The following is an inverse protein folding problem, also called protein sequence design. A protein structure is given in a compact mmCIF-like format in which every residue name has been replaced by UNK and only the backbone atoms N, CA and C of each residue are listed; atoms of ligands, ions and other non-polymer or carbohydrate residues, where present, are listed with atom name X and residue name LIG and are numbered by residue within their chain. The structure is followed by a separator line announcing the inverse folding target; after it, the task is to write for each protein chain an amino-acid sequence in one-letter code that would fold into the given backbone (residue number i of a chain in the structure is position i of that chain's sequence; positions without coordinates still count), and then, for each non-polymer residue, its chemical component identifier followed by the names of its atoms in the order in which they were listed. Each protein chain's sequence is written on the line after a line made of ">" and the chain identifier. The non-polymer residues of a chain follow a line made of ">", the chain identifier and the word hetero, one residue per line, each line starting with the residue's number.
data_IF_115855983558
#
_entry.id   IF_115855983558
#
_cell.length_a   1.000
_cell.length_b   1.000
_cell.length_c   1.000
_cell.angle_alpha   90.00
_cell.angle_beta   90.00
_cell.angle_gamma   90.00
#
_symmetry.space_group_name_H-M   'P 1'
#
loop_
_entity.id
_entity.type
_entity.pdbx_description
1 polymer ?
#
# COMPACT_ATOMS: atom_id res chain seq x y z
N UNK A 1 -27.48 8.85 -1.42
CA UNK A 1 -26.35 9.82 -0.81
C UNK A 1 -26.91 11.01 -1.28
N UNK A 2 -27.89 11.71 -0.49
CA UNK A 2 -27.69 13.75 -1.48
C UNK A 2 -27.01 14.83 -1.53
N UNK A 3 -26.45 14.72 -2.70
CA UNK A 3 -25.39 15.72 -3.15
C UNK A 3 -26.84 17.00 -3.49
N UNK A 4 -26.57 18.58 -2.92
CA UNK A 4 -27.46 19.54 -3.15
C UNK A 4 -26.33 20.25 -3.49
N UNK A 5 -26.08 20.35 -5.04
CA UNK A 5 -25.12 21.23 -5.47
C UNK A 5 -25.91 23.10 -4.85
N UNK A 6 -25.32 24.26 -4.86
CA UNK A 6 -26.18 25.17 -4.22
C UNK A 6 -25.41 25.98 -5.29
N UNK A 7 -26.22 26.62 -6.11
CA UNK A 7 -26.24 27.90 -7.06
C UNK A 7 -26.50 29.08 -5.99
N UNK A 8 -25.17 30.03 -5.86
CA UNK A 8 -25.53 31.18 -5.06
C UNK A 8 -26.38 32.23 -5.15
N UNK A 9 -26.91 32.37 -6.93
CA UNK A 9 -27.13 33.42 -7.58
C UNK A 9 -28.76 33.35 -7.48
N UNK A 10 -29.07 32.30 -7.27
CA UNK A 10 -31.03 31.88 -6.96
C UNK A 10 -31.32 32.10 -5.67
N UNK A 11 -30.05 32.83 -4.51
CA UNK A 11 -31.02 32.65 -3.72
C UNK A 11 -31.16 33.95 -2.78
N UNK A 12 -31.75 34.92 -3.30
CA UNK A 12 -31.98 36.09 -2.25
C UNK A 12 -32.96 36.35 -1.60
N UNK A 13 -33.88 35.23 -1.57
CA UNK A 13 -35.54 35.33 -0.41
C UNK A 13 -35.85 34.13 0.00
N UNK A 14 -36.50 34.49 1.03
CA UNK A 14 -36.74 33.29 2.12
C UNK A 14 -37.54 32.40 1.00
N UNK A 15 -38.71 32.09 0.99
CA UNK A 15 -39.39 31.83 -0.07
C UNK A 15 -38.59 31.40 -1.41
N UNK A 16 -37.87 31.82 -2.01
CA UNK A 16 -37.01 31.30 -3.05
C UNK A 16 -35.91 30.47 -2.58
N UNK A 17 -35.53 30.02 -1.21
CA UNK A 17 -34.63 29.42 -0.79
C UNK A 17 -35.03 28.24 -0.66
N UNK A 18 -36.48 27.83 0.19
CA UNK A 18 -37.51 26.91 0.33
C UNK A 18 -37.79 26.18 -1.00
N UNK A 19 -37.96 26.98 -2.03
CA UNK A 19 -38.29 26.30 -3.30
C UNK A 19 -37.28 25.39 -3.83
N UNK A 20 -36.63 26.41 -3.55
CA UNK A 20 -34.90 25.48 -4.59
C UNK A 20 -34.40 23.89 -3.38
N UNK A 21 -34.92 24.21 -2.37
CA UNK A 21 -34.44 22.93 -1.65
C UNK A 21 -35.64 21.41 -1.84
N UNK A 22 -36.80 22.31 -2.00
CA UNK A 22 -37.74 21.24 -1.98
C UNK A 22 -37.90 20.89 -3.98
N UNK A 23 -37.39 21.61 -4.90
CA UNK A 23 -37.30 21.18 -6.00
C UNK A 23 -35.99 20.44 -6.23
N UNK A 24 -34.69 20.32 -5.60
CA UNK A 24 -33.48 19.81 -5.10
C UNK A 24 -33.65 18.46 -4.49
N UNK A 25 -35.18 17.98 -3.41
CA UNK A 25 -35.34 17.04 -3.35
C UNK A 25 -36.32 15.73 -4.02
N UNK A 26 -36.66 14.95 -3.31
CA UNK A 26 -37.60 14.10 -4.72
C UNK A 26 -37.73 13.07 -3.33
N UNK A 27 -38.57 12.21 -3.56
CA UNK A 27 -39.84 10.99 -2.89
C UNK A 27 -40.18 11.52 -1.48
N UNK A 28 -39.25 10.50 -0.77
CA UNK A 28 -39.71 10.83 0.99
C UNK A 28 -39.00 11.77 1.54
N UNK A 29 -37.74 12.15 0.92
CA UNK A 29 -37.69 13.45 1.76
C UNK A 29 -38.59 14.35 1.50
N UNK A 30 -38.41 14.97 0.42
CA UNK A 30 -39.40 16.15 -0.05
C UNK A 30 -40.66 16.22 0.53
N UNK A 31 -41.52 14.75 0.81
CA UNK A 31 -42.91 14.89 1.45
C UNK A 31 -42.73 15.31 2.57
N UNK A 32 -41.77 14.80 3.21
CA UNK A 32 -41.43 14.96 5.00
C UNK A 32 -41.09 16.39 4.56
N UNK A 33 -40.37 17.34 3.71
CA UNK A 33 -39.98 18.68 3.79
C UNK A 33 -41.31 19.63 3.68
N UNK A 34 -42.01 18.46 2.70
CA UNK A 34 -43.36 19.41 2.51
C UNK A 34 -44.62 19.50 3.63
N UNK A 35 -44.59 18.35 5.00
CA UNK A 35 -45.01 18.48 5.37
C UNK A 35 -44.45 19.50 7.37
N UNK A 36 -43.29 20.15 6.72
CA UNK A 36 -42.81 20.81 8.00
C UNK A 36 -44.29 22.37 8.43
N UNK A 37 -44.75 22.12 9.54
CA UNK A 37 -45.08 23.28 9.64
C UNK A 37 -44.49 24.40 9.78
N UNK A 38 -45.41 26.02 9.56
CA UNK A 38 -44.80 27.15 9.48
C UNK A 38 -43.56 27.11 10.60
N UNK A 39 -44.11 26.98 11.98
CA UNK A 39 -43.41 27.21 13.19
C UNK A 39 -41.63 26.17 13.10
N UNK A 40 -41.36 25.43 12.22
CA UNK A 40 -40.58 24.43 12.24
C UNK A 40 -39.56 25.50 11.14
N UNK A 41 -40.63 25.88 9.91
CA UNK A 41 -39.93 26.41 8.66
C UNK A 41 -39.11 28.07 8.99
N UNK A 42 -39.79 28.54 10.14
CA UNK A 42 -39.43 29.66 10.67
C UNK A 42 -38.00 29.34 11.63
N UNK A 43 -38.27 28.36 12.11
CA UNK A 43 -36.70 28.32 13.53
C UNK A 43 -36.01 27.91 12.54
N UNK A 44 -36.01 27.06 11.63
CA UNK A 44 -34.83 26.82 10.54
C UNK A 44 -33.94 28.47 10.17
N UNK A 45 -35.74 28.99 9.84
CA UNK A 45 -35.35 30.67 9.01
C UNK A 45 -34.26 31.29 10.33
N UNK A 46 -34.57 31.46 11.32
CA UNK A 46 -34.09 32.32 12.37
C UNK A 46 -32.68 31.87 13.20
N UNK A 47 -32.46 30.74 12.89
CA UNK A 47 -31.31 29.72 13.34
C UNK A 47 -29.92 29.92 12.52
N UNK A 48 -30.62 30.09 10.91
CA UNK A 48 -29.84 30.33 9.80
C UNK A 48 -29.29 31.54 9.16
N UNK A 49 -30.37 32.26 9.31
CA UNK A 49 -30.02 33.69 8.63
C UNK A 49 -28.29 34.38 9.38
N UNK A 50 -27.96 35.11 8.42
CA UNK A 50 -28.54 35.85 7.40
C UNK A 50 -27.15 34.63 6.10
N UNK A 51 -26.79 33.35 6.66
CA UNK A 51 -25.87 32.41 5.99
C UNK A 51 -27.02 31.22 5.30
N UNK A 52 -27.05 31.42 4.00
CA UNK A 52 -27.60 30.54 3.01
C UNK A 52 -27.00 29.04 3.71
N UNK A 53 -25.42 28.64 3.53
CA UNK A 53 -24.88 27.43 4.11
C UNK A 53 -24.83 27.07 5.22
N UNK A 54 -25.49 27.78 6.26
CA UNK A 54 -26.58 26.81 7.21
C UNK A 54 -27.69 26.69 7.41
N UNK A 55 -28.25 27.56 6.65
CA UNK A 55 -29.88 27.30 6.02
C UNK A 55 -29.89 25.79 5.53
N UNK A 56 -29.18 25.58 4.74
CA UNK A 56 -29.11 23.67 3.82
C UNK A 56 -28.78 23.00 5.04
N UNK A 57 -27.35 23.48 5.57
CA UNK A 57 -26.67 22.65 7.17
C UNK A 57 -27.74 22.03 7.80
N UNK A 58 -28.78 23.10 8.33
CA UNK A 58 -30.00 23.17 9.22
C UNK A 58 -30.86 21.93 8.83
N UNK A 59 -31.45 21.79 7.18
CA UNK A 59 -31.75 20.85 6.87
C UNK A 59 -31.56 19.57 6.23
N UNK A 60 -29.97 19.77 5.91
CA UNK A 60 -29.50 18.42 5.80
C UNK A 60 -29.57 17.50 7.50
N UNK A 61 -29.38 18.45 8.47
CA UNK A 61 -29.64 17.88 9.82
C UNK A 61 -31.28 17.51 9.85
N UNK A 62 -32.40 17.66 10.11
CA UNK A 62 -33.51 17.67 9.99
C UNK A 62 -33.22 16.29 9.42
N UNK A 63 -33.38 16.44 7.51
CA UNK A 63 -33.29 15.05 7.01
C UNK A 63 -32.68 13.58 7.44
N UNK A 64 -31.32 14.30 8.12
CA UNK A 64 -30.88 12.95 8.91
C UNK A 64 -31.01 12.58 10.07
N UNK A 65 -31.53 13.10 10.91
CA UNK A 65 -32.52 12.97 12.05
C UNK A 65 -33.79 11.93 11.87
N UNK A 66 -34.02 12.42 10.43
CA UNK A 66 -35.88 11.95 10.43
C UNK A 66 -35.44 10.51 9.78
N UNK A 67 -34.40 10.31 8.83
CA UNK A 67 -34.18 9.18 8.59
C UNK A 67 -33.17 8.29 8.69
N UNK A 68 -32.32 8.41 10.00
CA UNK A 68 -31.05 7.63 10.46
C UNK A 68 -31.40 8.11 11.60
N UNK A 69 -32.27 8.45 12.72
CA UNK A 69 -32.17 8.65 13.86
C UNK A 69 -31.59 9.61 14.94
N UNK A 70 -30.57 9.82 14.18
CA UNK A 70 -29.06 10.97 14.28
C UNK A 70 -29.24 11.86 13.93
N UNK A 71 -28.09 13.18 14.55
CA UNK A 71 -27.86 14.11 14.13
C UNK A 71 -26.53 13.90 12.56
N UNK A 72 -26.43 14.71 11.91
CA UNK A 72 -25.52 14.71 11.08
C UNK A 72 -24.07 14.89 11.52
N UNK A 73 -23.74 14.78 12.60
CA UNK A 73 -22.47 15.56 13.16
C UNK A 73 -22.29 14.32 13.81
N UNK A 74 -23.16 13.28 14.35
CA UNK A 74 -22.95 12.11 15.13
C UNK A 74 -22.97 10.69 14.01
N UNK A 75 -23.59 10.98 13.12
CA UNK A 75 -23.35 10.13 11.78
C UNK A 75 -22.28 10.21 11.04
N UNK A 76 -21.33 11.61 11.36
CA UNK A 76 -19.83 11.70 10.48
C UNK A 76 -18.79 11.22 11.41
N UNK A 77 -19.41 11.31 12.55
CA UNK A 77 -18.00 10.64 13.94
C UNK A 77 -17.97 9.61 13.46
N UNK A 78 -19.29 8.90 13.63
CA UNK A 78 -19.12 7.20 13.41
C UNK A 78 -18.91 6.31 12.29
N UNK A 79 -19.68 7.75 10.95
CA UNK A 79 -18.54 6.81 9.97
C UNK A 79 -16.95 7.20 9.92
N UNK A 80 -16.54 8.46 10.08
CA UNK A 80 -15.23 8.39 10.25
C UNK A 80 -14.20 6.95 10.82
N UNK A 81 -14.84 7.08 11.67
CA UNK A 81 -14.57 6.26 13.27
C UNK A 81 -14.18 4.59 12.66
N UNK A 82 -15.68 4.29 12.21
CA UNK A 82 -15.44 2.79 10.58
C UNK A 82 -15.13 3.20 9.81
N UNK A 83 -14.67 3.93 9.17
CA UNK A 83 -13.61 4.26 8.08
C UNK A 83 -12.28 3.80 8.34
N UNK A 84 -12.31 4.36 9.59
CA UNK A 84 -10.69 4.24 10.32
C UNK A 84 -10.29 3.41 10.81
N UNK A 85 -11.18 2.37 11.31
CA UNK A 85 -10.85 1.07 11.95
C UNK A 85 -10.78 0.12 10.70
N UNK A 86 -11.83 -0.04 9.40
CA UNK A 86 -11.43 -0.51 8.33
C UNK A 86 -10.09 -0.07 7.32
N UNK A 87 -9.70 1.05 7.80
CA UNK A 87 -8.06 1.46 7.27
C UNK A 87 -7.28 0.73 7.98
N UNK A 88 -7.34 0.71 9.13
CA UNK A 88 -6.60 -0.29 9.76
C UNK A 88 -6.16 -1.36 9.81
N UNK A 89 -7.38 -2.28 9.81
CA UNK A 89 -7.69 -3.67 9.52
C UNK A 89 -7.57 -4.16 7.82
N UNK A 90 -7.03 -3.12 7.21
CA UNK A 90 -6.45 -3.11 5.77
C UNK A 90 -5.26 -2.98 5.56
N UNK A 91 -4.51 -2.35 6.82
CA UNK A 91 -3.20 -2.20 6.93
C UNK A 91 -2.05 -3.00 7.69
N UNK A 92 -3.71 -3.60 8.29
CA UNK A 92 -2.67 -4.90 9.05
C UNK A 92 -2.80 -6.18 8.33
N UNK A 93 -3.83 -6.30 7.01
CA UNK A 93 -3.56 -7.45 6.50
C UNK A 93 -2.73 -7.39 5.25
N UNK A 94 -2.67 -6.26 4.39
CA UNK A 94 -1.74 -6.18 3.86
C UNK A 94 -0.67 -6.52 3.51
N UNK A 95 0.25 -7.23 2.37
CA UNK A 95 1.40 -7.49 2.63
C UNK A 95 1.97 -7.98 1.35
N UNK A 96 3.19 -7.69 1.07
CA UNK A 96 4.03 -7.88 -0.29
C UNK A 96 5.01 -8.89 0.04
N UNK A 97 4.84 -9.74 -1.28
CA UNK A 97 6.12 -10.99 -1.42
C UNK A 97 6.56 -11.04 -2.22
N UNK A 98 6.20 -9.92 -3.48
CA UNK A 98 7.31 -9.70 -4.76
C UNK A 98 7.60 -8.46 -4.65
N UNK A 99 8.83 -7.58 -4.69
CA UNK A 99 9.19 -6.63 -5.07
C UNK A 99 8.75 -5.54 -6.15
N UNK A 100 8.37 -6.50 -6.93
CA UNK A 100 7.84 -5.67 -8.08
C UNK A 100 6.66 -4.63 -8.31
N UNK A 101 5.66 -5.68 -7.24
CA UNK A 101 4.44 -4.87 -6.65
C UNK A 101 4.66 -3.88 -5.88
N UNK A 102 6.11 -3.40 -5.09
CA UNK A 102 6.17 -2.13 -4.52
C UNK A 102 5.91 -0.36 -4.98
N UNK A 103 5.62 -0.20 -6.21
CA UNK A 103 4.66 0.64 -6.48
C UNK A 103 2.87 0.78 -5.78
N UNK A 104 2.59 -0.45 -6.37
CA UNK A 104 1.26 -0.90 -6.01
C UNK A 104 0.83 -0.79 -4.36
N UNK A 105 1.82 -1.70 -3.51
CA UNK A 105 2.08 -1.68 -2.06
C UNK A 105 1.98 -0.30 -1.52
N UNK A 106 2.61 0.59 -2.87
CA UNK A 106 2.85 1.97 -1.63
C UNK A 106 1.91 3.06 -1.40
N UNK A 107 0.98 2.47 -3.17
CA UNK A 107 -0.16 3.28 -3.04
C UNK A 107 -1.28 3.35 -2.71
N UNK A 108 -1.25 1.33 -2.10
CA UNK A 108 -2.05 0.84 -1.64
C UNK A 108 -2.23 1.76 -0.05
N UNK A 109 -1.18 1.59 0.89
CA UNK A 109 -0.65 1.29 1.98
C UNK A 109 -0.60 3.07 1.75
N UNK A 110 -0.24 3.73 1.48
CA UNK A 110 -0.84 5.21 1.58
C UNK A 110 -2.19 5.73 1.65
N UNK A 111 -2.79 5.14 0.78
CA UNK A 111 -4.41 5.61 0.91
C UNK A 111 -5.02 4.98 1.93
N UNK A 112 -4.69 4.49 2.76
CA UNK A 112 -5.23 3.88 3.96
C UNK A 112 -4.94 4.39 5.17
N UNK A 113 -3.38 4.96 5.09
CA UNK A 113 -2.59 5.68 6.16
C UNK A 113 -3.21 7.03 6.55
N UNK A 114 -3.69 7.48 5.28
CA UNK A 114 -3.99 8.64 5.19
C UNK A 114 -5.82 8.73 5.78
N UNK A 115 -6.60 7.77 5.26
CA UNK A 115 -7.50 7.59 6.57
C UNK A 115 -7.30 7.52 8.06
N UNK A 116 -6.33 7.12 8.76
CA UNK A 116 -6.24 6.33 9.81
C UNK A 116 -5.50 8.13 10.79
N UNK A 117 -6.13 8.13 12.26
CA UNK A 117 -5.25 8.84 12.93
C UNK A 117 -4.24 9.60 13.04
N UNK A 118 -3.74 10.43 12.50
CA UNK A 118 -2.50 10.91 13.04
C UNK A 118 -2.15 10.68 14.25
N UNK A 119 -1.46 10.17 15.16
CA UNK A 119 -1.12 9.02 16.08
C UNK A 119 -0.45 8.01 15.87
N UNK A 120 -1.71 7.40 14.89
CA UNK A 120 -0.87 6.25 14.74
C UNK A 120 0.20 5.44 13.41
N UNK A 121 0.40 6.64 13.01
CA UNK A 121 1.06 6.60 11.32
C UNK A 121 2.57 6.30 11.72
N UNK A 122 3.44 7.12 12.65
CA UNK A 122 4.31 6.32 13.19
C UNK A 122 4.83 4.68 13.15
N UNK A 123 3.48 4.20 14.03
CA UNK A 123 3.76 2.88 14.34
C UNK A 123 2.96 2.18 12.71
N UNK A 124 2.79 2.59 12.39
CA UNK A 124 2.01 2.09 10.91
C UNK A 124 3.41 2.14 10.04
N UNK A 125 3.78 2.95 9.57
CA UNK A 125 5.21 3.51 9.08
C UNK A 125 6.17 2.14 9.13
N UNK A 126 6.20 1.95 10.77
CA UNK A 126 7.34 0.53 10.67
C UNK A 126 6.59 -0.64 10.15
N UNK A 127 5.40 -0.79 10.25
CA UNK A 127 4.79 -2.41 9.95
C UNK A 127 5.19 -1.62 8.33
N UNK A 128 4.71 -1.04 8.00
CA UNK A 128 5.17 -0.81 6.48
C UNK A 128 6.66 -1.87 5.79
N UNK A 129 7.72 -0.93 6.33
CA UNK A 129 9.22 -1.18 6.38
C UNK A 129 9.47 -3.06 6.79
N UNK A 130 8.62 -3.72 8.05
CA UNK A 130 8.36 -5.06 8.56
C UNK A 130 7.93 -5.56 7.70
N UNK A 131 6.90 -5.81 6.79
CA UNK A 131 6.14 -6.11 6.11
C UNK A 131 6.81 -6.65 4.45
N UNK A 132 8.11 -6.15 4.17
CA UNK A 132 8.49 -5.80 3.16
C UNK A 132 9.68 -7.84 2.92
N UNK A 133 9.59 -7.75 2.03
CA UNK A 133 10.12 -9.23 2.18
C UNK A 133 11.22 -9.65 2.61
N UNK A 134 12.02 -10.42 3.22
CA UNK A 134 13.45 -11.01 3.30
C UNK A 134 14.68 -10.84 2.43
N UNK A 135 15.76 -9.99 2.46
CA UNK A 135 15.99 -9.44 3.32
C UNK A 135 15.95 -7.85 3.39
N UNK A 136 15.18 -7.26 2.28
CA UNK A 136 14.33 -5.79 2.27
C UNK A 136 14.44 -5.36 3.48
N UNK A 137 13.19 -6.14 4.39
CA UNK A 137 12.80 -5.04 5.37
C UNK A 137 14.12 -4.99 6.74
N UNK A 138 14.86 -5.58 6.88
CA UNK A 138 16.09 -5.65 7.81
C UNK A 138 17.12 -4.23 7.28
N UNK A 139 17.63 -4.38 5.60
CA UNK A 139 18.43 -3.22 5.48
C UNK A 139 17.80 -2.40 5.62
N UNK A 140 16.64 -2.18 5.24
CA UNK A 140 15.74 -0.77 4.85
C UNK A 140 15.18 -0.70 6.42
N UNK A 141 14.85 -1.10 7.11
CA UNK A 141 15.06 -0.73 8.85
C UNK A 141 15.73 -0.08 9.60
N UNK A 142 17.07 -0.53 8.75
CA UNK A 142 18.26 0.14 9.42
C UNK A 142 19.12 0.86 8.89
N UNK A 143 18.72 1.46 7.84
CA UNK A 143 18.51 2.42 6.80
C UNK A 143 18.04 3.65 7.21
N UNK A 144 16.48 3.75 7.80
CA UNK A 144 15.39 4.05 8.25
C UNK A 144 15.61 4.96 9.13
N UNK A 145 16.19 4.22 10.67
CA UNK A 145 16.26 4.25 11.80
C UNK A 145 18.16 5.38 11.71
N UNK A 146 18.83 4.90 10.84
CA UNK A 146 19.98 5.85 10.79
C UNK A 146 19.69 7.28 10.51
N UNK A 147 18.70 7.30 9.05
CA UNK A 147 18.32 8.77 8.40
C UNK A 147 17.17 9.58 9.67
N UNK A 148 16.84 8.76 10.73
CA UNK A 148 16.12 9.67 11.50
C UNK A 148 16.89 10.31 12.25
N UNK A 149 17.55 9.22 12.73
CA UNK A 149 18.90 10.18 13.64
C UNK A 149 19.75 10.58 13.06
N UNK A 150 20.08 10.87 12.45
CA UNK A 150 20.55 12.07 11.54
C UNK A 150 19.71 13.49 12.00
N UNK A 151 18.59 13.01 11.12
CA UNK A 151 17.85 14.25 10.82
C UNK A 151 17.62 14.79 12.59
N UNK A 152 17.71 14.22 13.83
CA UNK A 152 17.06 14.47 14.87
C UNK A 152 18.33 15.64 15.65
N UNK A 153 19.99 15.04 15.07
CA UNK A 153 21.38 15.41 15.80
C UNK A 153 21.48 16.83 14.47
N UNK A 154 20.64 17.08 13.66
CA UNK A 154 21.28 18.07 12.79
C UNK A 154 20.76 19.06 12.88
N UNK A 155 19.59 19.27 13.96
CA UNK A 155 19.56 20.19 14.34
C UNK A 155 18.77 21.65 13.83
N UNK A 156 18.19 21.76 12.76
CA UNK A 156 17.72 22.71 11.93
C UNK A 156 16.59 23.47 12.52
N UNK A 157 16.14 23.91 13.48
CA UNK A 157 14.53 24.10 14.78
C UNK A 157 14.05 24.80 13.52
N UNK A 158 13.83 25.32 12.43
CA UNK A 158 13.05 25.81 11.91
C UNK A 158 12.06 25.01 11.26
N UNK A 159 12.07 23.51 11.43
CA UNK A 159 11.38 22.37 10.88
C UNK A 159 10.85 21.70 12.05
N UNK A 160 10.12 22.05 13.11
CA UNK A 160 9.85 21.88 14.28
C UNK A 160 8.46 21.23 14.52
N UNK A 161 7.76 21.01 13.71
CA UNK A 161 6.27 20.45 13.23
C UNK A 161 6.06 19.08 12.13
N UNK A 162 7.17 18.75 11.03
CA UNK A 162 6.66 18.06 10.09
C UNK A 162 7.51 17.35 9.32
N UNK A 163 8.79 16.81 9.80
CA UNK A 163 9.87 15.84 9.05
C UNK A 163 10.43 14.79 10.21
N UNK A 164 9.06 14.38 10.66
CA UNK A 164 8.95 13.00 11.84
C UNK A 164 8.98 12.19 10.75
N UNK A 165 9.74 10.96 11.50
CA UNK A 165 9.94 9.52 10.58
C UNK A 165 8.24 9.24 9.62
N UNK A 166 8.73 9.75 8.66
CA UNK A 166 7.52 9.71 7.36
C UNK A 166 7.65 8.72 6.53
N UNK A 167 6.01 8.06 6.05
CA UNK A 167 6.29 6.92 4.75
C UNK A 167 7.05 7.63 3.60
N UNK A 168 6.91 8.49 3.03
CA UNK A 168 7.71 8.99 1.98
C UNK A 168 9.43 8.70 2.18
N UNK A 169 10.12 9.17 3.31
CA UNK A 169 11.28 8.49 3.68
C UNK A 169 11.50 7.41 3.59
N UNK A 170 10.65 6.35 4.12
CA UNK A 170 10.58 4.66 4.32
C UNK A 170 10.66 4.63 2.58
N UNK A 171 9.50 5.27 1.66
CA UNK A 171 9.30 4.55 -0.03
C UNK A 171 11.04 5.16 -0.41
N UNK A 172 11.34 6.11 -0.05
CA UNK A 172 12.74 6.34 -0.94
C UNK A 172 13.84 5.96 -0.62
N UNK A 173 14.19 5.45 0.61
CA UNK A 173 15.18 4.79 1.15
C UNK A 173 14.85 3.32 0.25
N UNK A 174 13.59 2.52 0.57
CA UNK A 174 13.66 1.31 -0.16
C UNK A 174 13.72 0.93 -2.11
N UNK A 175 13.18 2.55 -2.10
CA UNK A 175 13.59 2.57 -3.32
C UNK A 175 14.73 2.70 -4.22
N UNK A 176 15.95 3.18 -3.13
CA UNK A 176 17.37 3.62 -3.74
C UNK A 176 18.18 1.88 -3.32
N UNK A 177 17.40 1.01 -2.54
CA UNK A 177 18.46 -0.16 -1.90
C UNK A 177 17.62 -1.20 -3.38
N UNK A 178 16.45 -0.89 -3.53
CA UNK A 178 15.76 -1.54 -4.86
C UNK A 178 16.81 -1.26 -6.18
N UNK A 179 17.04 0.23 -6.37
CA UNK A 179 17.72 0.60 -7.83
C UNK A 179 19.52 -0.17 -7.51
N UNK A 180 19.67 0.05 -6.60
CA UNK A 180 21.34 -0.07 -5.69
C UNK A 180 21.19 -1.64 -6.07
N UNK A 181 20.44 -2.90 -5.68
CA UNK A 181 20.48 -4.59 -5.41
C UNK A 181 20.37 -4.61 -7.52
N UNK A 182 19.28 -3.73 -7.49
CA UNK A 182 19.08 -3.81 -9.37
C UNK A 182 20.62 -3.57 -10.33
N UNK A 183 21.31 -2.78 -10.07
CA UNK A 183 22.31 -2.57 -10.71
C UNK A 183 23.50 -3.79 -10.15
N UNK A 184 23.37 -3.80 -8.55
CA UNK A 184 24.43 -4.91 -8.83
C UNK A 184 24.02 -6.70 -9.24
N UNK A 185 22.82 -6.37 -9.34
CA UNK A 185 21.97 -7.80 -10.05
C UNK A 185 22.44 -8.25 -11.85
N UNK A 186 22.64 -6.49 -11.89
CA UNK A 186 22.76 -6.13 -13.79
C UNK A 186 24.32 -6.36 -13.81
N UNK A 187 25.13 -5.81 -12.99
CA UNK A 187 26.74 -6.33 -12.53
C UNK A 187 26.82 -7.86 -12.28
N UNK A 188 26.44 -8.36 -12.00
CA UNK A 188 26.56 -9.78 -11.55
C UNK A 188 25.71 -10.94 -12.95
N UNK A 189 24.81 -10.39 -13.23
CA UNK A 189 23.76 -11.12 -14.17
C UNK A 189 24.98 -10.76 -15.88
N UNK A 190 25.98 -9.66 -16.03
CA UNK A 190 26.93 -9.85 -17.01
C UNK A 190 28.08 -10.19 -16.83
N UNK A 191 28.28 -10.82 -15.48
CA UNK A 191 29.71 -11.66 -14.90
C UNK A 191 29.66 -13.04 -14.73
N UNK A 192 28.25 -13.47 -14.14
CA UNK A 192 27.98 -14.49 -14.20
C UNK A 192 26.20 -15.34 -13.80
N UNK A 193 25.62 -16.22 -14.43
CA UNK A 193 24.36 -16.41 -14.65
C UNK A 193 23.79 -17.14 -13.08
N UNK A 194 23.94 -16.47 -11.76
CA UNK A 194 23.65 -16.71 -10.53
C UNK A 194 23.06 -16.18 -10.11
N UNK A 195 21.46 -15.61 -9.80
CA UNK A 195 20.87 -15.70 -8.40
C UNK A 195 19.37 -16.22 -8.11
N UNK A 196 19.50 -17.62 -8.01
CA UNK A 196 18.00 -18.23 -8.24
C UNK A 196 17.06 -18.15 -6.93
N UNK A 197 17.80 -17.44 -5.96
CA UNK A 197 17.52 -17.42 -4.52
C UNK A 197 16.32 -16.43 -3.91
N UNK A 198 16.62 -14.97 -4.86
CA UNK A 198 16.21 -13.87 -4.17
C UNK A 198 14.80 -13.65 -4.63
N UNK A 199 14.23 -12.66 -3.65
CA UNK A 199 12.38 -12.53 -4.16
C UNK A 199 12.65 -12.11 -5.27
N UNK A 200 12.00 -12.35 -6.64
CA UNK A 200 11.47 -11.97 -8.47
C UNK A 200 11.97 -10.26 -7.77
N UNK A 201 13.25 -9.52 -8.59
CA UNK A 201 13.20 -8.16 -8.39
C UNK A 201 12.87 -7.56 -9.82
N UNK A 202 11.93 -7.08 -9.70
CA UNK A 202 11.76 -6.60 -11.51
C UNK A 202 12.76 -5.09 -11.54
N UNK A 203 13.75 -5.03 -11.95
CA UNK A 203 14.55 -4.13 -12.31
C UNK A 203 14.21 -3.47 -13.66
N UNK A 204 13.43 -2.98 -14.09
CA UNK A 204 12.91 -3.07 -16.02
C UNK A 204 12.44 -1.63 -15.16
N UNK A 205 11.94 -1.15 -14.04
CA UNK A 205 11.49 0.21 -13.58
C UNK A 205 12.42 1.04 -12.69
N UNK A 206 13.77 0.40 -12.56
CA UNK A 206 15.06 1.28 -11.78
C UNK A 206 16.18 1.04 -12.75
N UNK A 207 16.16 1.25 -13.93
CA UNK A 207 17.22 1.21 -14.59
C UNK A 207 18.00 2.34 -15.08
N UNK A 208 17.14 3.73 -14.80
CA UNK A 208 17.62 5.08 -14.76
C UNK A 208 18.84 5.49 -14.11
N UNK A 209 20.18 5.44 -15.13
CA UNK A 209 20.96 5.70 -14.35
C UNK A 209 22.25 4.57 -13.99
N UNK A 210 22.04 3.49 -15.20
CA UNK A 210 23.12 2.56 -15.74
C UNK A 210 24.32 3.35 -16.53
N UNK A 211 25.57 3.68 -15.81
CA UNK A 211 26.35 4.24 -16.61
C UNK A 211 26.47 3.71 -18.32
N UNK A 212 26.27 4.83 -19.22
CA UNK A 212 26.24 4.20 -20.75
C UNK A 212 27.45 3.06 -20.88
N UNK A 213 27.01 1.62 -21.28
CA UNK A 213 28.12 0.73 -21.78
C UNK A 213 29.57 1.76 -22.76
N UNK A 214 30.18 2.48 -22.17
CA UNK A 214 31.24 2.79 -23.37
C UNK A 214 32.16 1.54 -23.89
N UNK A 215 32.40 1.20 -24.77
CA UNK A 215 32.99 0.54 -25.47
C UNK A 215 32.45 -0.96 -25.09
N UNK A 216 31.47 -1.43 -24.66
CA UNK A 216 31.27 -2.67 -24.58
C UNK A 216 30.78 -3.32 -26.25
N UNK A 217 31.90 -4.00 -26.74
CA UNK A 217 31.25 -4.39 -27.93
C UNK A 217 30.12 -5.91 -27.97
N UNK A 218 29.43 -5.59 -27.92
CA UNK A 218 28.15 -6.85 -27.90
C UNK A 218 28.69 -7.54 -28.94
N UNK A 219 29.59 -8.82 -28.60
CA UNK A 219 30.04 -9.61 -29.54
C UNK A 219 28.72 -9.89 -29.95
N UNK A 220 28.82 -9.77 -31.40
CA UNK A 220 27.11 -10.38 -32.34
C UNK A 220 27.01 -11.43 -31.52
N UNK A 221 26.19 -12.57 -31.30
CA UNK A 221 25.59 -13.79 -31.38
C UNK A 221 26.00 -14.34 -32.28
N UNK A 222 27.17 -14.92 -31.83
CA UNK A 222 27.18 -16.51 -33.19
C UNK A 222 26.32 -17.52 -32.76
N UNK A 223 25.15 -17.09 -34.04
CA UNK A 223 24.00 -18.19 -33.82
C UNK A 223 24.58 -19.54 -34.06
N UNK A 224 24.93 -20.43 -33.37
CA UNK A 224 25.31 -21.61 -33.03
C UNK A 224 24.42 -22.50 -34.63
N UNK A 225 24.93 -22.27 -35.59
CA UNK A 225 24.78 -23.69 -36.78
C UNK A 225 23.94 -24.85 -35.98
N UNK A 226 22.65 -25.11 -35.63
CA UNK A 226 22.17 -26.16 -35.13
C UNK A 226 22.64 -27.48 -36.25
N UNK A 227 23.66 -28.11 -35.83
CA UNK A 227 23.99 -29.57 -36.52
C UNK A 227 22.71 -30.20 -36.37
N UNK A 228 22.15 -30.73 -37.66
CA UNK A 228 21.34 -31.43 -37.71
C UNK A 228 22.05 -33.15 -37.35
N UNK A 229 21.17 -33.00 -35.87
CA UNK A 229 21.56 -34.70 -35.74
C UNK A 229 21.04 -35.63 -36.81
N UNK A 230 22.17 -36.31 -37.46
CA UNK A 230 21.88 -37.44 -38.50
C UNK A 230 21.54 -38.36 -37.11
N UNK A 231 20.36 -38.66 -36.95
CA UNK A 231 19.39 -40.23 -36.57
C UNK A 231 20.32 -41.11 -36.84
N UNK A 232 21.55 -41.44 -36.41
CA UNK A 232 22.54 -42.93 -36.62
C UNK A 232 20.87 -44.00 -35.96
N UNK A 233 20.15 -44.39 -36.66
CA UNK A 233 19.84 -45.13 -36.19
C UNK A 233 20.17 -46.60 -35.17
N UNK A 234 20.21 -46.29 -33.91
CA UNK A 234 20.72 -47.21 -32.81
C UNK A 234 20.14 -48.47 -33.40
N UNK A 235 20.49 -49.38 -33.75
CA UNK A 235 20.89 -50.65 -33.35
C UNK A 235 20.15 -51.16 -31.85
N UNK A 236 18.99 -52.04 -31.66
CA UNK A 236 18.25 -52.26 -30.38
C UNK A 236 18.90 -52.99 -30.02
N UNK A 237 19.51 -52.37 -28.87
CA UNK A 237 20.37 -53.40 -27.90
C UNK A 237 19.05 -54.29 -26.94
N UNK A 238 19.76 -55.13 -26.85
CA UNK A 238 18.98 -56.05 -26.15
C UNK A 238 18.33 -55.82 -24.51
N UNK A 239 17.50 -56.20 -23.66
CA UNK A 239 17.14 -55.59 -22.82
C UNK A 239 17.79 -56.06 -21.57
N UNK A 240 18.08 -55.15 -20.66
CA UNK A 240 19.85 -55.13 -20.26
C UNK A 240 18.63 -55.81 -18.86
N UNK A 241 19.25 -57.20 -18.48
CA UNK A 241 18.62 -57.99 -17.24
C UNK A 241 18.82 -57.27 -15.53
N UNK A 242 17.93 -56.78 -14.64
CA UNK A 242 17.74 -55.75 -13.79
C UNK A 242 18.32 -56.68 -12.85
N UNK A 243 19.88 -56.00 -12.49
CA UNK A 243 20.61 -56.91 -11.17
C UNK A 243 19.77 -56.39 -10.00
N UNK A 244 20.00 -56.77 -9.12
CA UNK A 244 18.97 -57.01 -8.06
C UNK A 244 19.70 -56.09 -6.44
N UNK A 245 18.46 -55.01 -6.28
CA UNK A 245 18.71 -54.24 -5.14
C UNK A 245 19.21 -54.51 -4.07
N UNK A 246 20.51 -54.38 -3.77
CA UNK A 246 21.01 -54.48 -2.58
C UNK A 246 20.88 -53.89 -1.19
N UNK A 247 19.95 -53.97 -0.29
CA UNK A 247 19.59 -53.00 1.13
C UNK A 247 20.96 -52.51 1.43
N UNK A 248 21.38 -51.23 1.81
CA UNK A 248 22.30 -51.07 2.39
C UNK A 248 22.20 -51.32 3.93
N UNK A 249 23.33 -51.70 4.49
CA UNK A 249 23.26 -52.09 6.14
C UNK A 249 23.61 -50.87 7.10
N UNK A 250 22.47 -51.02 7.57
CA UNK A 250 22.32 -49.62 9.16
C UNK A 250 23.89 -50.33 9.80
N UNK A 251 24.66 -49.70 10.54
CA UNK A 251 25.75 -49.87 11.05
C UNK A 251 25.53 -48.83 12.46
N UNK A 252 24.70 -49.70 13.26
CA UNK A 252 24.35 -49.14 14.90
C UNK A 252 26.22 -49.59 15.13
N UNK A 253 26.82 -48.14 15.89
CA UNK A 253 27.56 -48.45 16.95
C UNK A 253 27.54 -47.81 18.34
N UNK A 254 26.85 -47.89 19.22
CA UNK A 254 26.56 -47.99 20.68
C UNK A 254 28.07 -46.97 20.95
N UNK A 255 27.76 -46.06 21.65
CA UNK A 255 28.38 -45.97 23.20
C UNK A 255 29.26 -46.33 23.76
N UNK A 256 30.89 -46.08 24.33
CA UNK A 256 31.23 -46.75 25.80
C UNK A 256 31.74 -45.57 26.08
N UNK A 257 31.20 -45.18 27.26
CA UNK A 257 32.20 -43.92 28.26
C UNK A 257 33.34 -45.51 28.95
N UNK A 258 34.63 -44.22 29.22
CA UNK A 258 34.95 -44.80 30.08
C UNK A 258 36.19 -43.24 30.34
N UNK A 259 35.62 -42.54 31.93
CA UNK A 259 36.68 -41.73 32.71
C UNK A 259 37.83 -42.05 33.03
N UNK A 260 39.09 -41.68 32.92
CA UNK A 260 40.20 -42.16 34.28
C UNK A 260 40.63 -41.02 34.09
N UNK A 261 40.93 -39.49 35.14
CA UNK A 261 41.69 -39.30 36.26
C UNK A 261 43.29 -38.95 36.02
N UNK A 262 43.57 -37.86 35.95
CA UNK A 262 44.07 -37.46 36.98
C UNK A 262 44.48 -36.30 36.81
#
# INVERSE_FOLDING_TARGET
>A
MVAMIINKEIIRSKSNSWNYVLASTRGNARAYLENFDFTVKNEIWKDSYPSIPNFVKRIVEQLYKQFTGQTYEVFKSERTTIQGVDAMNHLEKISICDMCYFENYCCEFSKYLYICHPSSWTAQIEKFIRKLPKPFNYDVLELFDKAVKLQETSGDRRINNQTDASLGLAISITRDLLTDKCKESYLVKSSRRAVAKNPRLCCDNYMDGIPGQYGCYSKKKQVRKYKKKSYRFKKYKEPYKKKYFKRKKFFKKSSNVKKDTV
#
